data_IF_013524606338
#
_entry.id   IF_013524606338
#
_cell.length_a   1.000
_cell.length_b   1.000
_cell.length_c   1.000
_cell.angle_alpha   90.00
_cell.angle_beta   90.00
_cell.angle_gamma   90.00
#
_symmetry.space_group_name_H-M   'P 1'
#
loop_
_entity.id
_entity.type
_entity.pdbx_description
1 polymer ?
#
# COMPACT_ATOMS: atom_id res chain seq x y z
N UNK A 1 4.61 21.88 -6.66
CA UNK A 1 4.88 22.54 -8.36
C UNK A 1 5.25 21.87 -9.18
N UNK A 2 4.95 21.73 -10.18
CA UNK A 2 4.87 20.41 -10.83
C UNK A 2 6.71 19.90 -11.62
N UNK A 3 7.72 20.71 -11.28
CA UNK A 3 9.45 19.94 -11.48
C UNK A 3 9.63 19.82 -10.14
N UNK A 4 9.05 19.39 -8.82
CA UNK A 4 8.99 18.70 -7.74
C UNK A 4 8.79 17.00 -8.22
N UNK A 5 7.56 17.25 -8.81
CA UNK A 5 6.63 15.77 -9.31
C UNK A 5 7.34 15.01 -10.28
N UNK A 6 8.25 15.93 -11.50
CA UNK A 6 8.77 15.25 -12.48
C UNK A 6 10.00 14.77 -11.51
N UNK A 7 10.55 15.16 -10.60
CA UNK A 7 11.87 14.88 -10.24
C UNK A 7 12.39 13.59 -9.59
N UNK A 8 10.58 12.85 -8.75
CA UNK A 8 10.66 11.81 -8.01
C UNK A 8 10.17 11.16 -8.68
N UNK A 9 9.26 11.11 -9.79
CA UNK A 9 8.60 9.91 -10.86
C UNK A 9 9.32 7.98 -10.23
N UNK A 10 10.50 7.68 -9.85
CA UNK A 10 11.39 7.39 -9.47
C UNK A 10 11.80 6.62 -7.48
N UNK A 11 10.58 7.73 -7.37
CA UNK A 11 10.24 7.44 -5.74
C UNK A 11 10.10 5.77 -5.87
N UNK A 12 10.69 4.79 -4.60
CA UNK A 12 10.35 3.58 -4.23
C UNK A 12 9.88 2.83 -3.31
N UNK A 13 9.99 3.93 -2.10
CA UNK A 13 9.59 3.82 -0.97
C UNK A 13 9.62 5.46 -0.32
N UNK A 14 8.05 5.14 -0.10
CA UNK A 14 7.52 6.98 0.39
C UNK A 14 6.85 6.50 1.48
N UNK A 15 7.64 7.28 2.50
CA UNK A 15 6.76 8.20 3.76
C UNK A 15 6.64 9.00 4.61
N UNK A 16 5.72 8.89 5.69
CA UNK A 16 5.82 10.26 6.40
C UNK A 16 7.32 10.29 7.00
N UNK A 17 7.44 11.60 7.44
CA UNK A 17 8.79 11.94 8.43
C UNK A 17 8.39 11.20 9.59
N UNK A 18 7.42 10.73 10.74
CA UNK A 18 7.55 10.26 11.87
C UNK A 18 7.41 8.75 11.39
N UNK A 19 7.08 8.18 10.41
CA UNK A 19 7.78 6.79 9.77
C UNK A 19 8.80 6.30 10.17
N UNK A 20 10.03 7.39 8.93
CA UNK A 20 11.06 7.39 8.89
C UNK A 20 12.07 7.44 10.20
N UNK A 21 11.44 8.44 10.87
CA UNK A 21 12.37 8.40 12.37
C UNK A 21 11.81 7.13 13.15
N UNK A 22 11.05 6.98 13.33
CA UNK A 22 10.57 6.12 14.75
C UNK A 22 10.28 5.10 14.53
N UNK A 23 9.24 4.18 13.35
CA UNK A 23 9.42 3.37 12.64
C UNK A 23 11.01 2.66 11.95
N UNK A 24 11.17 3.06 11.06
CA UNK A 24 12.67 2.78 10.73
C UNK A 24 13.91 3.08 11.23
N UNK A 25 13.96 3.97 12.23
CA UNK A 25 15.07 4.79 12.78
C UNK A 25 16.28 5.15 11.54
N UNK A 26 15.26 5.82 10.69
CA UNK A 26 15.96 6.59 9.32
C UNK A 26 15.84 7.99 9.79
N UNK A 27 17.01 8.73 9.06
CA UNK A 27 16.36 10.48 9.26
C UNK A 27 16.41 10.84 7.89
N UNK A 28 15.40 11.53 7.59
CA UNK A 28 14.98 12.98 6.61
C UNK A 28 16.23 13.45 6.60
N UNK A 29 17.04 13.75 5.17
CA UNK A 29 18.35 14.46 4.90
C UNK A 29 17.60 15.99 4.99
N UNK A 30 18.62 16.85 5.26
CA UNK A 30 18.55 18.66 5.46
C UNK A 30 18.38 18.63 4.22
N UNK A 31 17.34 19.67 4.03
CA UNK A 31 17.35 20.36 2.14
C UNK A 31 16.49 19.12 1.47
N UNK A 32 15.78 17.82 2.09
CA UNK A 32 14.83 17.11 1.25
C UNK A 32 13.71 17.58 1.01
N UNK A 33 13.12 17.66 -0.42
CA UNK A 33 11.88 17.95 -0.28
C UNK A 33 10.86 17.14 -0.40
N UNK A 34 10.07 17.11 0.24
CA UNK A 34 8.93 16.28 0.65
C UNK A 34 7.66 16.19 -0.68
N UNK A 35 7.41 15.10 -1.18
CA UNK A 35 6.29 15.30 -1.99
C UNK A 35 4.98 15.29 -0.81
N UNK A 36 3.93 16.76 -1.62
CA UNK A 36 2.87 17.17 -1.19
C UNK A 36 1.94 16.51 -1.13
N UNK A 37 1.27 15.88 -0.48
CA UNK A 37 -0.16 15.30 -0.66
C UNK A 37 -1.37 15.87 0.27
N UNK A 38 -2.62 15.83 -0.53
CA UNK A 38 -3.18 16.85 0.21
C UNK A 38 -4.36 16.15 1.41
N UNK A 39 -4.24 16.51 2.51
CA UNK A 39 -5.46 16.06 3.38
C UNK A 39 -6.76 16.60 3.68
N UNK A 40 -7.44 15.50 3.07
CA UNK A 40 -9.01 16.20 3.33
C UNK A 40 -9.74 15.66 4.38
N UNK A 41 -9.11 14.92 5.28
CA UNK A 41 -9.71 14.21 6.17
C UNK A 41 -10.42 15.09 7.50
N UNK A 42 -9.87 16.48 6.87
CA UNK A 42 -10.76 17.37 8.09
C UNK A 42 -11.11 18.50 7.60
N UNK A 43 -12.15 19.22 8.39
CA UNK A 43 -12.78 20.58 7.44
C UNK A 43 -11.77 21.23 7.19
N UNK A 44 -10.55 21.00 7.15
CA UNK A 44 -9.33 22.24 6.40
C UNK A 44 -8.51 20.74 5.89
N UNK A 45 -8.63 21.40 4.56
CA UNK A 45 -7.59 20.89 3.94
C UNK A 45 -6.16 21.36 4.27
N UNK A 46 -5.53 20.29 4.18
CA UNK A 46 -4.09 20.40 5.17
C UNK A 46 -2.69 19.90 3.99
N UNK A 47 -1.89 20.00 4.09
CA UNK A 47 -0.67 19.36 3.47
C UNK A 47 -0.27 18.75 4.05
N UNK A 48 0.34 17.19 4.10
CA UNK A 48 0.93 15.91 4.28
C UNK A 48 1.86 16.14 3.50
N UNK A 49 3.08 15.67 3.87
CA UNK A 49 4.21 15.58 3.45
C UNK A 49 5.08 14.08 3.68
N UNK A 50 5.52 13.58 2.46
CA UNK A 50 6.17 12.14 2.13
C UNK A 50 6.99 12.45 1.44
N UNK A 51 8.30 11.46 2.20
CA UNK A 51 9.40 11.53 2.01
C UNK A 51 10.11 10.08 1.13
N UNK A 52 10.55 10.36 -0.46
CA UNK A 52 11.25 8.64 -0.49
C UNK A 52 12.32 8.23 0.55
N UNK A 53 12.71 6.79 0.33
CA UNK A 53 13.93 6.32 0.99
C UNK A 53 15.52 6.96 0.59
N UNK A 54 15.17 7.42 -0.78
CA UNK A 54 16.39 7.61 -1.31
C UNK A 54 16.75 9.42 -0.72
N UNK A 55 15.72 9.90 0.05
CA UNK A 55 16.06 11.37 0.52
C UNK A 55 16.09 11.21 2.08
N UNK A 56 16.69 9.74 2.69
CA UNK A 56 16.69 9.43 3.88
C UNK A 56 18.04 9.10 4.28
N UNK A 57 18.79 9.42 5.08
CA UNK A 57 20.22 8.65 5.98
C UNK A 57 19.79 7.97 6.83
N UNK A 58 20.46 6.66 7.19
CA UNK A 58 20.72 5.57 7.88
C UNK A 58 21.30 6.15 9.30
N UNK A 59 20.92 5.55 10.22
CA UNK A 59 21.15 5.50 11.93
C UNK A 59 22.09 4.44 12.33
N UNK A 60 22.58 3.88 12.92
CA UNK A 60 22.37 2.53 14.02
C UNK A 60 21.72 2.16 14.26
N UNK A 61 21.49 0.43 13.39
CA UNK A 61 20.10 0.42 13.84
C UNK A 61 18.94 0.40 12.91
N UNK A 62 18.88 1.73 11.56
CA UNK A 62 18.32 1.47 10.56
C UNK A 62 17.52 0.47 10.04
N UNK A 63 16.15 0.16 10.02
CA UNK A 63 15.48 -0.72 8.95
C UNK A 63 15.15 -0.28 7.38
N UNK A 64 15.57 -1.33 6.80
CA UNK A 64 15.39 -0.92 5.56
C UNK A 64 13.90 -1.17 5.17
N UNK A 65 13.40 0.20 4.25
CA UNK A 65 12.00 -0.26 3.93
C UNK A 65 12.02 -2.11 2.87
N UNK A 66 11.28 -2.68 3.33
CA UNK A 66 10.89 -4.16 2.31
C UNK A 66 10.06 -3.98 1.40
N UNK A 67 10.37 -3.58 0.50
CA UNK A 67 9.42 -3.53 -1.14
C UNK A 67 9.34 -4.76 -1.62
N UNK A 68 8.53 -5.28 -1.50
CA UNK A 68 8.18 -6.41 -2.53
C UNK A 68 8.22 -6.14 -3.92
N UNK A 69 8.35 -7.08 -4.38
CA UNK A 69 8.63 -7.35 -5.84
C UNK A 69 7.87 -8.40 -6.70
N UNK A 70 7.28 -8.41 -7.30
CA UNK A 70 6.27 -9.61 -8.64
C UNK A 70 7.16 -10.19 -9.65
N UNK A 71 7.66 -10.92 -9.61
CA UNK A 71 8.16 -12.05 -10.44
C UNK A 71 7.74 -13.10 -11.03
N UNK A 72 7.55 -13.07 -12.41
CA UNK A 72 7.20 -14.21 -13.18
C UNK A 72 6.99 -15.64 -12.36
N UNK A 73 7.82 -16.38 -11.57
CA UNK A 73 7.73 -17.22 -10.51
C UNK A 73 6.80 -17.19 -9.17
N UNK A 74 6.06 -15.76 -9.46
CA UNK A 74 5.20 -15.64 -7.87
C UNK A 74 3.79 -15.62 -9.25
N UNK A 75 3.70 -15.09 -10.13
CA UNK A 75 2.32 -15.08 -10.93
C UNK A 75 1.44 -15.94 -11.16
N UNK A 76 1.88 -17.01 -10.68
CA UNK A 76 0.76 -18.00 -10.24
C UNK A 76 0.48 -18.23 -8.70
N UNK A 77 1.37 -17.72 -7.90
CA UNK A 77 0.65 -17.88 -6.99
C UNK A 77 -0.42 -16.86 -6.53
N UNK A 78 0.35 -15.86 -6.77
CA UNK A 78 -0.97 -14.13 -7.09
C UNK A 78 -2.36 -14.24 -7.86
N UNK A 79 -2.26 -15.14 -9.15
CA UNK A 79 -3.48 -15.53 -9.75
C UNK A 79 -4.34 -16.72 -9.17
N UNK A 80 -3.73 -17.18 -8.61
CA UNK A 80 -4.67 -18.31 -7.64
C UNK A 80 -5.39 -17.62 -6.30
N UNK A 81 -4.36 -16.94 -5.35
CA UNK A 81 -5.45 -16.15 -4.87
C UNK A 81 -6.09 -14.99 -5.05
N UNK A 82 -6.22 -14.14 -5.90
CA UNK A 82 -7.08 -13.31 -6.76
C UNK A 82 -7.97 -14.30 -7.12
N UNK A 83 -7.96 -15.32 -8.17
CA UNK A 83 -9.11 -16.04 -7.79
C UNK A 83 -9.78 -16.41 -6.76
N UNK A 84 -9.13 -16.75 -5.93
CA UNK A 84 -9.80 -17.21 -4.59
C UNK A 84 -10.73 -16.34 -3.78
N UNK A 85 -10.36 -14.68 -4.27
CA UNK A 85 -10.57 -13.84 -3.34
C UNK A 85 -11.46 -12.96 -3.99
N UNK A 86 -11.90 -12.98 -5.25
CA UNK A 86 -12.77 -12.01 -6.33
C UNK A 86 -13.47 -12.77 -7.01
N UNK A 87 -13.18 -14.01 -7.12
CA UNK A 87 -13.84 -15.16 -7.89
C UNK A 87 -13.80 -15.09 -9.47
N UNK A 88 -12.39 -14.72 -10.03
CA UNK A 88 -12.21 -14.07 -11.05
C UNK A 88 -10.70 -14.95 -11.19
N UNK A 89 -10.99 -15.27 -12.89
CA UNK A 89 -9.26 -16.49 -12.85
C UNK A 89 -9.52 -16.02 -14.64
N UNK A 90 -8.49 -15.68 -14.90
CA UNK A 90 -7.56 -15.90 -16.25
C UNK A 90 -6.51 -16.44 -16.63
N UNK A 91 -6.23 -16.75 -17.35
CA UNK A 91 -4.65 -16.97 -17.91
C UNK A 91 -3.64 -15.89 -18.02
N UNK A 92 -4.00 -14.86 -17.98
CA UNK A 92 -3.04 -13.72 -17.93
C UNK A 92 -3.29 -12.71 -16.60
N UNK A 93 -2.14 -12.49 -16.05
CA UNK A 93 -2.65 -12.01 -14.54
C UNK A 93 -2.73 -10.15 -14.68
N UNK A 94 -2.47 -9.88 -15.42
CA UNK A 94 -2.87 -8.57 -16.39
C UNK A 94 -4.21 -7.99 -16.68
N UNK A 95 -5.09 -9.31 -17.14
CA UNK A 95 -6.45 -9.24 -17.91
C UNK A 95 -7.32 -9.79 -16.52
N UNK A 96 -6.82 -10.49 -15.66
CA UNK A 96 -7.71 -11.06 -14.18
C UNK A 96 -7.71 -10.04 -13.39
N UNK A 97 -6.78 -8.87 -13.37
CA UNK A 97 -6.30 -7.79 -12.80
C UNK A 97 -7.40 -6.33 -13.29
N UNK A 98 -7.59 -6.69 -14.57
CA UNK A 98 -8.31 -5.66 -15.45
C UNK A 98 -9.96 -6.42 -14.87
N UNK A 99 -10.57 -7.41 -15.07
CA UNK A 99 -11.54 -7.77 -14.59
C UNK A 99 -12.13 -7.30 -12.96
N UNK A 100 -10.79 -7.41 -11.97
CA UNK A 100 -11.05 -7.37 -10.62
C UNK A 100 -11.29 -5.92 -10.46
N UNK A 101 -10.91 -4.97 -11.42
CA UNK A 101 -10.88 -3.62 -11.46
C UNK A 101 -12.29 -2.89 -12.19
N UNK A 102 -12.76 -3.78 -12.81
CA UNK A 102 -14.00 -3.19 -12.95
C UNK A 102 -15.15 -3.89 -12.10
N UNK A 103 -15.19 -5.24 -11.16
CA UNK A 103 -16.05 -5.15 -10.10
C UNK A 103 -15.24 -4.47 -9.16
N UNK A 104 -14.31 -4.03 -8.93
CA UNK A 104 -14.11 -2.77 -7.49
C UNK A 104 -14.80 -1.51 -7.99
N UNK A 105 -15.15 -1.28 -9.20
CA UNK A 105 -15.56 0.22 -9.87
C UNK A 105 -16.80 -0.24 -9.29
N UNK A 106 -17.32 -1.50 -10.41
CA UNK A 106 -18.91 -1.09 -9.67
C UNK A 106 -19.21 -1.69 -8.19
N UNK A 107 -18.95 -2.55 -7.39
CA UNK A 107 -19.16 -1.99 -5.98
C UNK A 107 -18.87 -1.02 -5.59
N UNK A 108 -18.08 -0.13 -5.54
CA UNK A 108 -17.77 0.95 -5.28
C UNK A 108 -18.88 2.17 -5.42
N UNK A 109 -18.89 2.11 -6.79
CA UNK A 109 -20.47 2.95 -6.97
C UNK A 109 -21.83 2.79 -6.32
N UNK A 110 -21.38 1.59 -6.39
CA UNK A 110 -22.95 0.90 -5.47
C UNK A 110 -23.16 1.15 -4.24
N UNK A 111 -22.06 1.40 -4.16
CA UNK A 111 -21.69 1.81 -1.96
C UNK A 111 -21.71 3.36 -1.84
N UNK A 112 -21.35 3.99 -2.68
CA UNK A 112 -21.29 5.39 -2.76
C UNK A 112 -21.73 6.56 -3.44
N UNK A 113 -22.53 5.64 -5.04
CA UNK A 113 -22.96 6.37 -5.73
C UNK A 113 -24.04 8.00 -5.41
N UNK A 114 -24.46 7.83 -4.15
CA UNK A 114 -25.02 9.18 -3.50
C UNK A 114 -24.14 10.42 -3.29
N UNK A 115 -22.94 10.06 -2.50
CA UNK A 115 -22.16 10.65 -2.71
C UNK A 115 -20.94 11.56 -3.71
N UNK A 116 -20.76 10.85 -5.08
CA UNK A 116 -20.29 10.72 -6.09
C UNK A 116 -21.28 11.92 -6.65
N UNK A 117 -22.84 11.27 -6.93
CA UNK A 117 -23.65 12.42 -7.43
C UNK A 117 -23.37 13.99 -7.06
N UNK A 118 -23.25 14.04 -5.86
CA UNK A 118 -23.59 15.06 -4.52
C UNK A 118 -22.09 15.93 -5.09
N UNK A 119 -21.00 15.68 -5.86
CA UNK A 119 -20.18 16.49 -6.19
C UNK A 119 -19.76 16.59 -7.96
N UNK A 120 -21.09 16.16 -8.63
CA UNK A 120 -20.69 16.47 -9.66
C UNK A 120 -20.75 18.24 -10.55
N UNK A 121 -21.77 18.71 -9.22
CA UNK A 121 -22.08 19.67 -10.24
C UNK A 121 -20.77 21.01 -10.33
N UNK A 122 -20.43 21.90 -11.35
CA UNK A 122 -19.63 22.60 -11.55
C UNK A 122 -18.30 21.57 -12.52
N UNK A 123 -18.42 20.22 -12.82
CA UNK A 123 -17.57 19.41 -13.69
C UNK A 123 -18.28 19.06 -14.93
N UNK A 124 -17.53 18.57 -16.00
CA UNK A 124 -18.18 18.27 -17.32
C UNK A 124 -18.89 17.73 -17.74
N UNK A 125 -19.24 16.39 -16.01
CA UNK A 125 -20.02 15.68 -16.15
C UNK A 125 -21.46 16.17 -15.45
N UNK A 126 -21.55 16.84 -15.35
CA UNK A 126 -22.66 17.71 -14.51
C UNK A 126 -24.04 17.49 -15.47
N UNK A 127 -24.03 17.60 -17.08
CA UNK A 127 -25.04 17.51 -17.85
C UNK A 127 -25.53 15.79 -18.17
N UNK A 128 -25.00 14.93 -17.85
CA UNK A 128 -25.28 13.76 -18.04
C UNK A 128 -26.23 13.37 -16.86
N UNK A 129 -27.25 12.25 -17.59
CA UNK A 129 -27.93 11.69 -16.29
C UNK A 129 -27.66 10.42 -15.97
N UNK A 130 -27.71 10.27 -14.63
CA UNK A 130 -26.93 9.06 -13.59
C UNK A 130 -26.68 8.16 -13.99
N UNK A 131 -26.89 7.37 -15.53
CA UNK A 131 -27.17 6.40 -15.97
C UNK A 131 -25.60 6.56 -16.85
N UNK A 132 -25.26 7.88 -17.28
CA UNK A 132 -24.19 7.96 -17.80
C UNK A 132 -22.71 8.44 -16.68
N UNK A 133 -23.58 9.31 -15.40
CA UNK A 133 -22.49 9.55 -14.75
C UNK A 133 -22.15 8.18 -13.74
N UNK A 134 -22.71 7.23 -13.88
CA UNK A 134 -22.35 5.64 -13.12
C UNK A 134 -20.98 5.17 -14.75
N UNK A 135 -21.37 5.32 -15.89
CA UNK A 135 -20.73 4.71 -17.12
C UNK A 135 -19.56 5.16 -16.96
N UNK A 136 -19.32 6.55 -17.13
CA UNK A 136 -18.30 7.40 -16.46
C UNK A 136 -17.37 7.19 -15.06
N UNK A 137 -17.98 7.16 -13.94
CA UNK A 137 -17.70 6.83 -13.22
C UNK A 137 -16.47 5.22 -13.11
N UNK A 138 -17.21 5.07 -13.21
CA UNK A 138 -16.98 3.44 -13.43
C UNK A 138 -15.64 2.87 -14.56
N UNK A 139 -15.83 3.70 -15.19
CA UNK A 139 -14.36 3.80 -16.59
C UNK A 139 -13.38 4.51 -15.80
N UNK A 140 -13.59 5.64 -15.45
CA UNK A 140 -12.44 6.52 -14.63
C UNK A 140 -11.68 5.46 -13.76
N UNK A 141 -12.81 5.01 -12.73
CA UNK A 141 -12.30 4.12 -11.83
C UNK A 141 -11.63 3.13 -11.88
N UNK A 142 -11.96 2.01 -12.71
CA UNK A 142 -11.85 0.87 -13.28
C UNK A 142 -10.53 0.86 -14.06
N UNK A 143 -9.89 1.92 -15.39
CA UNK A 143 -8.87 1.99 -15.54
C UNK A 143 -7.86 2.20 -14.90
N UNK A 144 -8.19 3.36 -13.60
CA UNK A 144 -6.95 3.86 -12.95
C UNK A 144 -7.17 2.73 -11.52
N UNK A 145 -7.83 1.96 -11.29
CA UNK A 145 -7.73 0.89 -10.64
C UNK A 145 -6.54 0.02 -11.15
N UNK A 146 -6.41 -0.55 -12.33
CA UNK A 146 -5.80 -1.50 -13.13
C UNK A 146 -4.41 -0.73 -12.91
N UNK A 147 -4.33 0.48 -13.35
CA UNK A 147 -2.90 1.33 -14.01
C UNK A 147 -2.55 1.33 -12.01
N UNK A 148 -2.67 1.54 -11.30
CA UNK A 148 -2.35 1.61 -9.90
C UNK A 148 -1.72 0.32 -9.60
N UNK A 149 -2.45 -1.04 -9.65
CA UNK A 149 -2.18 -1.96 -9.10
C UNK A 149 -1.33 -3.01 -10.28
N UNK A 150 -1.27 -2.61 -11.71
CA UNK A 150 -0.05 -3.03 -12.90
C UNK A 150 1.07 -2.74 -12.36
N UNK A 151 1.53 -1.51 -12.46
CA UNK A 151 1.93 -0.05 -12.21
C UNK A 151 3.40 -0.55 -10.59
N UNK A 152 2.36 -0.93 -9.79
CA UNK A 152 2.57 -1.33 -8.72
C UNK A 152 3.30 -3.11 -8.68
N UNK A 153 3.14 -3.70 -9.49
CA UNK A 153 3.22 -5.23 -9.59
C UNK A 153 4.60 -5.03 -10.51
N UNK A 154 5.36 -3.97 -11.52
CA UNK A 154 6.28 -3.94 -12.32
C UNK A 154 5.77 -4.29 -13.76
N UNK A 155 4.33 -4.25 -14.16
CA UNK A 155 3.93 -4.14 -15.47
C UNK A 155 4.36 -2.84 -16.20
N UNK A 156 4.95 -2.93 -17.21
CA UNK A 156 5.16 -1.79 -17.95
C UNK A 156 3.70 -1.31 -19.00
N UNK A 157 3.04 0.11 -18.33
CA UNK A 157 1.77 0.67 -18.36
C UNK A 157 1.82 0.62 -19.95
N UNK A 158 2.64 1.01 -20.69
CA UNK A 158 2.56 1.12 -22.41
C UNK A 158 2.31 -0.28 -23.13
N UNK A 159 2.45 -1.13 -22.62
CA UNK A 159 2.00 -2.54 -23.18
C UNK A 159 0.37 -2.99 -22.68
N UNK A 160 -0.51 -1.95 -22.17
CA UNK A 160 -1.68 -2.25 -21.59
C UNK A 160 -2.40 -0.65 -21.76
N UNK A 161 -2.18 0.12 -21.80
CA UNK A 161 -2.90 1.27 -21.78
C UNK A 161 -2.58 2.56 -22.69
N UNK A 162 -3.27 3.14 -23.33
CA UNK A 162 -2.86 4.31 -24.37
C UNK A 162 -3.12 5.65 -23.70
N UNK A 163 -3.33 6.26 -24.33
CA UNK A 163 -3.72 7.79 -24.15
C UNK A 163 -5.46 7.89 -23.64
N UNK A 164 -6.23 7.23 -24.99
CA UNK A 164 -7.35 7.30 -24.79
C UNK A 164 -7.93 6.52 -23.57
N UNK A 165 -7.66 5.99 -23.48
CA UNK A 165 -8.10 4.74 -22.04
C UNK A 165 -8.12 5.46 -20.94
N UNK A 166 -7.92 6.71 -20.28
CA UNK A 166 -7.87 7.67 -19.74
C UNK A 166 -8.80 9.02 -19.87
N UNK A 167 -9.16 9.06 -20.89
CA UNK A 167 -10.17 9.94 -21.26
C UNK A 167 -11.35 10.51 -20.37
N UNK A 168 -12.08 9.23 -19.75
CA UNK A 168 -13.00 9.68 -18.81
C UNK A 168 -12.44 10.48 -17.54
N UNK A 169 -11.21 10.26 -17.17
CA UNK A 169 -11.02 10.85 -16.11
C UNK A 169 -10.59 12.41 -16.15
N UNK A 170 -10.70 13.10 -17.07
CA UNK A 170 -10.46 14.68 -17.30
C UNK A 170 -11.64 15.06 -17.40
N UNK A 171 -12.86 14.20 -17.20
CA UNK A 171 -14.65 15.06 -16.76
C UNK A 171 -14.99 15.29 -15.79
N UNK A 172 -13.75 14.52 -14.57
CA UNK A 172 -13.80 14.89 -13.23
C UNK A 172 -12.94 15.90 -13.05
N UNK A 173 -12.90 17.18 -13.75
CA UNK A 173 -12.52 18.41 -13.64
C UNK A 173 -12.46 19.37 -12.20
N UNK A 174 -13.26 19.15 -11.01
CA UNK A 174 -13.10 20.04 -9.79
C UNK A 174 -12.25 19.48 -8.97
N UNK A 175 -11.55 19.95 -7.97
CA UNK A 175 -10.49 19.29 -7.02
C UNK A 175 -11.36 18.32 -6.36
N UNK A 176 -12.94 18.21 -6.10
CA UNK A 176 -13.54 17.46 -4.93
C UNK A 176 -13.65 16.25 -5.48
N UNK A 177 -14.29 16.47 -7.03
CA UNK A 177 -14.62 15.06 -8.46
C UNK A 177 -13.00 14.22 -8.26
N UNK A 178 -12.00 15.09 -8.25
CA UNK A 178 -10.60 14.57 -8.49
C UNK A 178 -10.64 13.99 -7.36
N UNK A 179 -10.98 14.43 -6.17
CA UNK A 179 -10.20 13.63 -4.70
C UNK A 179 -11.02 12.54 -4.50
N UNK A 180 -12.30 12.42 -4.68
CA UNK A 180 -13.39 11.80 -4.73
C UNK A 180 -13.20 10.38 -5.61
N UNK A 181 -13.14 10.17 -6.66
CA UNK A 181 -12.08 9.30 -7.68
C UNK A 181 -10.80 9.09 -7.00
N UNK A 182 -9.94 9.51 -6.42
CA UNK A 182 -8.45 9.71 -6.17
C UNK A 182 -8.94 8.36 -5.22
N UNK A 183 -9.70 9.00 -4.16
CA UNK A 183 -10.36 8.17 -2.51
C UNK A 183 -10.85 6.80 -3.55
N UNK A 184 -11.61 6.77 -4.24
CA UNK A 184 -12.07 5.23 -4.80
C UNK A 184 -11.08 4.60 -5.33
N UNK A 185 -10.11 4.84 -6.47
CA UNK A 185 -9.09 3.88 -6.47
C UNK A 185 -7.97 3.83 -5.74
N UNK A 186 -7.86 4.69 -4.73
CA UNK A 186 -6.88 4.06 -3.20
C UNK A 186 -7.55 3.06 -2.49
N UNK A 187 -8.74 3.23 -2.01
CA UNK A 187 -9.10 2.71 -1.23
C UNK A 187 -9.48 0.63 -2.08
N UNK A 188 -10.01 1.24 -2.97
CA UNK A 188 -10.08 -0.35 -4.33
C UNK A 188 -8.51 -1.10 -4.42
N UNK A 189 -7.79 -0.11 -5.23
CA UNK A 189 -6.19 -0.93 -4.94
C UNK A 189 -5.66 -1.31 -3.39
N UNK A 190 -5.55 -0.29 -2.49
CA UNK A 190 -5.07 -0.98 -1.45
C UNK A 190 -5.31 -2.22 -1.08
N UNK A 191 -6.59 -2.50 -0.74
CA UNK A 191 -7.13 -3.73 -0.66
C UNK A 191 -6.44 -5.73 -1.54
N UNK A 192 -6.36 -5.22 -3.11
CA UNK A 192 -5.62 -6.02 -3.70
C UNK A 192 -4.15 -6.07 -3.37
N UNK A 193 -3.92 -5.02 -3.32
CA UNK A 193 -2.12 -4.79 -3.36
C UNK A 193 -1.67 -5.63 -1.86
N UNK A 194 -2.35 -5.09 -0.92
CA UNK A 194 -2.28 -6.35 0.55
C UNK A 194 -2.22 -7.75 0.45
N UNK A 195 -2.92 -8.07 -0.24
CA UNK A 195 -3.28 -9.24 -0.46
C UNK A 195 -2.53 -9.66 -1.41
N UNK A 196 -2.11 -9.30 -2.81
CA UNK A 196 -0.72 -9.60 -3.38
C UNK A 196 0.47 -9.55 -2.48
N UNK A 197 0.66 -8.45 -1.38
CA UNK A 197 1.95 -8.31 -0.82
C UNK A 197 1.88 -9.76 0.40
N UNK A 198 0.84 -9.97 0.99
CA UNK A 198 1.06 -10.63 1.98
C UNK A 198 1.47 -12.42 0.89
N UNK A 199 0.84 -12.62 -0.15
CA UNK A 199 1.02 -13.85 -1.41
C UNK A 199 2.11 -14.17 -1.97
N UNK A 200 3.33 -12.67 -1.94
CA UNK A 200 4.07 -12.67 -2.63
C UNK A 200 5.51 -13.25 -1.15
N UNK A 201 5.12 -12.43 -0.10
CA UNK A 201 6.08 -12.22 0.97
C UNK A 201 5.90 -14.02 1.29
N UNK A 202 4.59 -14.31 1.82
CA UNK A 202 4.59 -16.12 2.20
C UNK A 202 5.23 -16.62 1.38
N UNK A 203 5.02 -16.73 -0.07
CA UNK A 203 5.74 -17.82 -0.96
C UNK A 203 6.79 -17.40 -0.68
N UNK A 204 7.89 -16.39 -0.49
CA UNK A 204 8.98 -16.41 -0.49
C UNK A 204 9.40 -17.11 0.51
N UNK A 205 9.08 -16.88 2.14
CA UNK A 205 9.23 -17.47 3.32
C UNK A 205 9.06 -18.90 2.98
N UNK A 206 8.04 -19.28 2.43
CA UNK A 206 7.74 -21.02 2.52
C UNK A 206 9.07 -21.01 1.52
N UNK A 207 9.23 -20.65 0.16
CA UNK A 207 10.46 -21.29 -0.65
C UNK A 207 11.90 -21.03 0.19
N UNK A 208 12.35 -20.34 0.71
CA UNK A 208 13.37 -19.73 1.76
C UNK A 208 13.61 -21.42 2.50
N UNK A 209 12.46 -21.51 3.75
CA UNK A 209 12.22 -22.42 4.64
C UNK A 209 12.42 -23.89 3.83
N UNK A 210 12.35 -24.42 2.76
CA UNK A 210 12.29 -25.29 2.21
C UNK A 210 14.14 -25.54 1.39
N UNK A 211 14.43 -24.73 1.10
CA UNK A 211 15.65 -24.33 0.60
C UNK A 211 16.63 -24.60 1.49
N UNK A 212 16.40 -23.97 2.52
CA UNK A 212 17.04 -24.65 3.60
C UNK A 212 16.88 -25.88 4.38
N UNK A 213 16.19 -26.38 4.20
CA UNK A 213 15.49 -27.91 4.78
C UNK A 213 16.59 -29.10 3.74
N UNK A 214 16.47 -28.43 2.60
CA UNK A 214 17.12 -29.32 1.44
C UNK A 214 18.70 -29.30 1.39
N UNK A 215 18.94 -27.76 1.68
CA UNK A 215 20.66 -27.99 2.41
C UNK A 215 20.93 -28.61 3.31
N UNK A 216 20.45 -29.00 4.25
CA UNK A 216 20.51 -29.59 5.75
C UNK A 216 20.53 -30.67 5.00
N UNK A 217 19.65 -31.02 4.51
CA UNK A 217 19.76 -32.83 3.83
C UNK A 217 20.68 -33.42 3.47
N UNK A 218 21.15 -32.54 2.08
CA UNK A 218 22.65 -32.69 1.16
C UNK A 218 23.56 -32.65 2.21
N UNK A 219 23.49 -31.63 3.23
CA UNK A 219 24.77 -31.81 4.26
C UNK A 219 24.75 -32.99 4.66
N UNK A 220 23.78 -33.31 5.52
CA UNK A 220 23.85 -34.58 6.29
C UNK A 220 24.14 -35.92 5.46
N UNK A 221 23.33 -36.24 4.13
CA UNK A 221 24.08 -37.02 3.68
C UNK A 221 25.16 -36.97 2.66
N UNK A 222 25.86 -36.03 2.74
CA UNK A 222 27.46 -35.75 2.32
C UNK A 222 28.38 -36.15 3.63
N UNK A 223 27.85 -35.65 4.63
CA UNK A 223 28.86 -36.41 5.97
C UNK A 223 28.30 -37.69 6.36
N UNK A 224 27.11 -38.35 5.65
CA UNK A 224 26.58 -39.83 5.77
C UNK A 224 28.01 -40.52 4.86
N UNK A 225 28.33 -40.10 3.88
CA UNK A 225 28.84 -40.81 2.73
C UNK A 225 30.12 -40.52 2.82
N UNK A 226 31.15 -39.60 3.95
CA UNK A 226 32.13 -39.55 3.76
C UNK A 226 32.68 -40.39 5.31
N UNK A 227 31.69 -40.83 5.97
CA UNK A 227 32.05 -41.34 6.86
C UNK A 227 32.14 -42.73 7.05
N UNK A 228 31.59 -43.42 5.79
CA UNK A 228 31.53 -44.71 4.68
C UNK A 228 30.19 -45.74 5.70
N UNK A 229 29.50 -45.33 6.75
CA UNK A 229 28.53 -45.66 7.58
C UNK A 229 26.76 -45.74 6.33
N UNK A 230 26.78 -47.49 6.48
CA UNK A 230 26.02 -47.76 5.51
C UNK A 230 24.61 -46.97 5.96
N UNK A 231 23.94 -46.76 4.81
CA UNK A 231 22.74 -45.73 4.92
C UNK A 231 21.93 -46.76 5.70
N UNK A 232 21.40 -45.89 6.44
CA UNK A 232 19.86 -46.72 7.47
C UNK A 232 18.88 -47.26 6.76
N UNK A 233 18.64 -48.19 6.85
CA UNK A 233 18.04 -49.30 6.17
C UNK A 233 16.62 -48.84 6.55
N UNK A 234 15.35 -48.56 5.50
CA UNK A 234 14.24 -48.32 5.47
C UNK A 234 13.48 -49.12 6.22
N UNK A 235 13.45 -48.54 7.94
CA UNK A 235 12.45 -48.89 8.89
C UNK A 235 10.67 -50.10 8.46
N UNK A 236 11.43 -51.36 8.15
CA UNK A 236 10.05 -52.54 7.99
C UNK A 236 9.67 -52.22 9.48
N UNK A 237 8.18 -51.82 9.41
CA UNK A 237 7.65 -51.90 10.72
C UNK A 237 7.52 -53.37 10.92
N UNK A 238 7.51 -53.65 12.32
CA UNK A 238 7.05 -55.73 12.77
C UNK A 238 5.80 -55.39 12.94
N UNK A 239 5.35 -56.28 11.98
CA UNK A 239 3.31 -56.71 12.30
C UNK A 239 3.78 -56.96 13.84
N UNK A 240 2.33 -56.41 14.32
CA UNK A 240 1.82 -57.47 15.53
C UNK A 240 2.14 -58.47 15.61
N UNK A 241 2.37 -58.93 17.45
CA UNK A 241 2.03 -59.94 17.75
C UNK A 241 1.30 -59.76 19.23
N UNK A 242 0.38 -60.46 19.22
CA UNK A 242 -0.51 -60.20 20.02
C UNK A 242 -0.27 -60.70 21.57
N UNK A 243 -0.87 -60.07 22.44
CA UNK A 243 -1.85 -60.09 23.65
C UNK A 243 -1.02 -60.79 24.94
N UNK A 244 -0.70 -60.70 26.60
CA UNK A 244 -1.13 -61.92 27.43
C UNK A 244 -0.69 -60.80 28.43
N UNK A 245 -1.61 -61.38 29.82
CA UNK A 245 -2.11 -60.00 30.57
C UNK A 245 -1.66 -59.68 31.76
N UNK A 246 -1.80 -58.28 32.71
CA UNK A 246 -2.35 -58.44 34.06
C UNK A 246 -1.52 -58.80 34.70
N UNK A 247 -0.65 -57.75 35.78
CA UNK A 247 -0.66 -57.85 36.78
C UNK A 247 -0.64 -55.98 37.68
N UNK A 248 -1.79 -55.45 38.74
CA UNK A 248 -1.67 -54.40 39.09
C UNK A 248 -0.85 -54.63 40.16
N UNK A 249 0.09 -53.40 40.49
CA UNK A 249 0.41 -52.90 42.19
C UNK A 249 0.86 -51.55 41.59
N UNK A 250 -0.40 -51.04 42.34
CA UNK A 250 -0.05 -49.46 43.53
C UNK A 250 0.80 -49.64 44.14
N UNK A 251 1.76 -48.91 44.54
CA UNK A 251 1.26 -47.59 45.32
C UNK A 251 1.96 -46.21 45.43
N UNK A 252 0.78 -45.63 46.40
CA UNK A 252 1.24 -44.09 46.80
C UNK A 252 1.89 -42.93 46.04
N UNK A 253 1.24 -41.87 46.52
CA UNK A 253 1.28 -40.29 46.52
C UNK A 253 2.54 -39.88 47.31
N UNK A 254 3.26 -39.15 46.94
CA UNK A 254 3.09 -37.90 47.61
C UNK A 254 2.84 -36.30 46.72
N UNK A 255 2.46 -35.82 47.00
CA UNK A 255 2.19 -34.56 46.78
C UNK A 255 3.67 -33.61 46.14
N UNK A 256 3.03 -32.62 45.01
CA UNK A 256 3.85 -32.07 44.96
C UNK A 256 3.86 -30.42 43.58
N UNK A 257 3.10 -29.73 44.21
CA UNK A 257 3.36 -28.51 43.07
C UNK A 257 2.74 -28.12 41.82
N UNK A 258 2.08 -28.24 40.77
CA UNK A 258 1.74 -27.23 40.13
C UNK A 258 2.94 -25.86 39.78
N UNK A 259 3.49 -25.56 39.20
CA UNK A 259 3.88 -23.83 38.22
C UNK A 259 2.57 -23.66 37.20
N UNK A 260 2.00 -22.97 36.91
CA UNK A 260 1.43 -21.78 36.51
C UNK A 260 1.20 -22.04 34.72
N UNK A 261 -0.19 -21.91 34.60
CA UNK A 261 -0.30 -21.32 33.48
C UNK A 261 -0.31 -19.71 33.26
N UNK A 262 0.59 -19.28 32.73
CA UNK A 262 0.36 -18.20 31.52
C UNK A 262 -0.63 -17.65 31.36
N UNK A 263 -1.87 -17.27 31.72
CA UNK A 263 -3.06 -16.35 31.27
C UNK A 263 -2.54 -15.55 30.04
N UNK A 264 -2.16 -15.34 28.96
CA UNK A 264 -2.48 -13.96 28.19
C UNK A 264 -3.79 -13.30 28.25
N UNK A 265 -3.60 -12.52 29.06
CA UNK A 265 -4.43 -11.44 29.15
C UNK A 265 -4.94 -10.56 27.95
N UNK A 266 -6.20 -10.49 27.38
CA UNK A 266 -6.86 -9.54 26.84
C UNK A 266 -7.22 -8.41 27.41
N UNK A 267 -6.63 -7.30 27.71
CA UNK A 267 -7.44 -6.19 27.68
C UNK A 267 -6.02 -4.90 27.03
N UNK A 268 -6.75 -4.00 25.87
CA UNK A 268 -6.71 -2.59 26.11
C UNK A 268 -7.53 -2.08 25.32
N UNK A 269 -8.59 -1.70 25.85
CA UNK A 269 -9.98 -0.77 25.59
C UNK A 269 -10.12 0.12 26.43
N UNK A 270 -9.92 1.20 26.07
CA UNK A 270 -10.27 2.69 26.75
C UNK A 270 -9.62 3.55 27.30
N UNK A 271 -9.38 4.73 26.82
CA UNK A 271 -10.30 5.81 27.28
C UNK A 271 -9.58 6.86 27.09
N UNK A 272 -9.27 7.71 26.45
CA UNK A 272 -9.65 9.19 26.86
C UNK A 272 -9.85 9.61 28.06
N UNK A 273 -8.96 10.99 28.08
CA UNK A 273 -9.54 12.10 28.53
C UNK A 273 -8.12 13.16 28.74
N UNK A 274 -8.82 14.29 28.36
CA UNK A 274 -7.62 15.21 28.60
C UNK A 274 -7.65 16.02 30.80
N UNK A 275 -6.72 16.71 31.10
CA UNK A 275 -7.08 17.69 31.30
C UNK A 275 -6.55 19.02 30.53
N UNK A 276 -6.57 20.41 30.37
CA UNK A 276 -6.10 21.29 30.17
C UNK A 276 -4.92 21.36 31.14
N UNK A 277 -4.02 22.30 30.69
CA UNK A 277 -3.39 23.39 31.65
C UNK A 277 -2.02 24.29 31.22
N UNK A 278 -2.69 25.37 31.31
CA UNK A 278 -2.42 26.68 31.01
C UNK A 278 -0.73 26.94 31.10
N UNK A 279 -0.54 27.78 30.01
CA UNK A 279 1.16 28.55 30.22
C UNK A 279 1.53 29.22 28.93
N UNK A 280 1.59 30.42 29.45
CA UNK A 280 1.87 31.38 28.11
C UNK A 280 3.14 31.21 28.41
N UNK A 281 3.59 31.64 27.46
CA UNK A 281 5.06 32.45 26.75
C UNK A 281 5.01 32.97 25.39
N UNK A 282 4.57 34.35 25.39
CA UNK A 282 4.85 35.15 24.58
C UNK A 282 6.23 35.31 24.05
N UNK A 283 6.75 35.19 22.87
CA UNK A 283 7.70 35.94 21.59
C UNK A 283 7.29 35.99 20.50
N UNK A 284 7.05 37.37 19.69
CA UNK A 284 7.18 37.80 18.69
C UNK A 284 8.63 38.31 18.39
N UNK A 285 9.38 37.93 17.33
CA UNK A 285 10.29 38.98 17.35
C UNK A 285 9.30 40.21 16.12
N UNK A 286 9.59 40.92 16.27
CA UNK A 286 10.12 42.41 15.75
C UNK A 286 9.74 42.97 14.03
N UNK A 287 8.77 43.69 13.69
CA UNK A 287 8.71 43.92 12.07
C UNK A 287 10.26 44.85 11.94
N UNK A 288 11.11 44.73 10.02
CA UNK A 288 11.89 45.42 10.24
C UNK A 288 11.20 46.30 8.97
N UNK A 289 10.73 47.50 9.16
CA UNK A 289 10.32 48.36 7.99
C UNK A 289 11.60 48.62 7.20
N UNK A 290 11.42 48.62 6.02
CA UNK A 290 12.46 49.32 5.05
C UNK A 290 11.56 49.74 3.61
N UNK A 291 11.06 51.25 4.05
CA UNK A 291 10.72 51.93 3.29
C UNK A 291 11.35 52.29 1.93
N UNK A 292 10.53 52.57 1.10
CA UNK A 292 11.44 53.15 -0.22
C UNK A 292 10.49 53.03 -1.54
N UNK A 293 9.58 54.18 -1.48
CA UNK A 293 9.09 55.10 -2.50
C UNK A 293 9.33 55.09 -3.88
N UNK A 294 8.71 54.95 -4.90
CA UNK A 294 9.44 55.91 -6.14
C UNK A 294 8.16 55.44 -7.25
N UNK A 295 7.05 55.94 -7.35
CA UNK A 295 6.60 56.82 -8.30
C UNK A 295 6.66 56.33 -9.92
N UNK A 296 5.73 56.20 -10.85
CA UNK A 296 5.08 56.39 -11.68
C UNK A 296 4.70 55.94 -12.98
N UNK A 297 3.23 56.22 -13.01
CA UNK A 297 2.49 55.84 -14.24
C UNK A 297 2.93 56.72 -15.24
N UNK A 298 2.46 56.83 -16.84
CA UNK A 298 1.32 57.31 -17.17
C UNK A 298 0.79 56.28 -18.24
N UNK A 299 -0.07 55.63 -18.68
CA UNK A 299 -1.03 55.78 -19.57
C UNK A 299 -0.39 57.01 -20.35
N UNK A 300 -0.90 57.10 -21.61
CA UNK A 300 -2.31 56.62 -22.83
C UNK A 300 -1.56 56.61 -24.08
N UNK A 301 -2.94 56.03 -25.18
CA UNK A 301 -2.78 56.41 -26.47
C UNK A 301 -2.79 55.21 -28.09
N UNK A 302 -3.89 55.20 -27.79
CA UNK A 302 -4.62 55.48 -29.08
C UNK A 302 -3.98 54.85 -30.41
N UNK A 303 -5.37 53.68 -31.28
CA UNK A 303 -6.42 53.94 -32.23
C UNK A 303 -5.78 53.57 -33.24
N UNK A 304 -5.65 52.53 -34.16
CA UNK A 304 -6.29 52.74 -35.56
C UNK A 304 -6.69 51.27 -35.85
N UNK A 305 -7.73 50.83 -36.09
CA UNK A 305 -8.18 50.22 -37.19
C UNK A 305 -8.19 50.58 -38.90
N UNK A 306 -8.95 49.99 -39.33
CA UNK A 306 -8.74 48.81 -40.35
C UNK A 306 -7.83 49.01 -41.84
N UNK A 307 -8.26 47.93 -42.67
CA UNK A 307 -8.65 48.07 -43.77
C UNK A 307 -7.92 46.25 -44.37
N UNK A 308 -9.32 45.44 -45.25
CA UNK A 308 -9.47 44.95 -46.45
C UNK A 308 -8.37 44.54 -47.13
N UNK A 309 -7.54 43.23 -47.66
CA UNK A 309 -8.53 42.25 -48.54
C UNK A 309 -8.42 41.18 -48.38
#
# INVERSE_FOLDING_TARGET
SAASDVYKRQATACAGFDIWNNRMNRYVRRGSKGIALLDQSSSVPRLHYVFDVSDTGVRRNSRDPEVWQLNDDLFQPVSEMLAREYGIHHERLSQQIADIAGKLAESYWDNNSTDILAIVDGTFLMDYDEAGLELQFKSAAAISIMYTILERCGFEPEGYFDRDDFQAIYDFSTLDAVYALGTAVSDCSRDVLRNIERTVKTTIRRRNVERSQHEYEEQERDLLDHRGLPAPEPNLEPAAKAAGPVRTDTPDVPDGESPGAVQLDAADREAASAPAGSGADSREPEAADDDRTAEAEPSPGQSAEPTDV
#
